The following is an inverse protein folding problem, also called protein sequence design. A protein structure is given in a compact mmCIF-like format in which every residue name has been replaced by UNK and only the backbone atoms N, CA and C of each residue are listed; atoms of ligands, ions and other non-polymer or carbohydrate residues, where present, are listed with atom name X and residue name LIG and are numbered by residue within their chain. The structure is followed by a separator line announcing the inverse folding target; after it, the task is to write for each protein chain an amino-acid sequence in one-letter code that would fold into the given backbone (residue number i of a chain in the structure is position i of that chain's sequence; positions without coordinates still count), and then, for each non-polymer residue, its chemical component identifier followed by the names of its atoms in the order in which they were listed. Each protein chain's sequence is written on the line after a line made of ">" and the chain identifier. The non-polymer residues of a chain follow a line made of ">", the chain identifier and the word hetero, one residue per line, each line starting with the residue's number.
data_IF_998212707513
#
_entry.id   IF_998212707513
#
_cell.length_a   1.000
_cell.length_b   1.000
_cell.length_c   1.000
_cell.angle_alpha   90.00
_cell.angle_beta   90.00
_cell.angle_gamma   90.00
#
_symmetry.space_group_name_H-M   'P 1'
#
loop_
_entity.id
_entity.type
_entity.pdbx_description
1 polymer ?
#
# COMPACT_ATOMS: atom_id res chain seq x y z
N UNK A 1 20.43 6.74 -18.27
CA UNK A 1 19.56 6.06 -18.66
C UNK A 1 18.51 7.39 -18.67
N UNK A 2 17.19 7.30 -19.40
CA UNK A 2 16.17 8.11 -19.02
C UNK A 2 15.55 8.21 -18.03
N UNK A 3 15.18 9.64 -17.18
CA UNK A 3 14.29 9.56 -16.37
C UNK A 3 12.94 8.92 -16.64
N UNK A 4 12.44 8.20 -16.55
CA UNK A 4 10.90 7.13 -17.16
C UNK A 4 10.21 7.98 -15.96
N UNK A 5 9.37 8.96 -16.59
CA UNK A 5 8.45 9.97 -15.91
C UNK A 5 7.07 8.84 -16.22
N UNK A 6 6.45 7.91 -15.12
CA UNK A 6 5.08 7.95 -14.88
C UNK A 6 4.06 8.72 -15.44
N UNK A 7 3.97 10.13 -14.86
CA UNK A 7 3.06 10.90 -14.81
C UNK A 7 3.22 11.11 -16.03
N UNK A 8 3.93 11.39 -17.06
CA UNK A 8 3.81 12.02 -18.47
C UNK A 8 2.96 10.83 -19.55
N UNK A 9 3.06 9.25 -18.50
CA UNK A 9 2.28 8.84 -19.85
C UNK A 9 0.48 8.96 -20.10
N UNK A 10 0.30 8.85 -21.29
CA UNK A 10 -0.91 8.53 -21.79
C UNK A 10 -1.92 7.89 -20.89
N UNK A 11 -3.37 8.16 -20.43
CA UNK A 11 -4.29 7.58 -19.39
C UNK A 11 -4.53 5.83 -19.73
N UNK A 12 -4.58 5.93 -21.38
CA UNK A 12 -4.94 4.66 -21.70
C UNK A 12 -3.80 3.59 -21.95
N UNK A 13 -2.10 3.93 -21.32
CA UNK A 13 -1.30 3.18 -20.55
C UNK A 13 -0.89 2.90 -19.46
N UNK A 14 -1.83 4.25 -18.62
CA UNK A 14 -1.29 4.27 -17.22
C UNK A 14 -2.25 2.78 -17.08
N UNK A 15 -4.01 2.96 -18.07
CA UNK A 15 -4.84 1.96 -17.23
C UNK A 15 -4.64 0.62 -17.77
N UNK A 16 -4.01 0.44 -18.94
CA UNK A 16 -3.00 -0.95 -19.69
C UNK A 16 -2.26 -1.37 -18.71
N UNK A 17 -1.32 -0.69 -17.85
CA UNK A 17 -0.44 -1.55 -17.13
C UNK A 17 -1.40 -1.65 -15.71
N UNK A 18 -2.21 -0.83 -15.14
CA UNK A 18 -3.05 -1.13 -13.45
C UNK A 18 -3.78 -2.14 -14.23
N UNK A 19 -4.02 -2.64 -14.96
CA UNK A 19 -4.96 -3.48 -15.68
C UNK A 19 -4.36 -4.97 -15.38
N UNK A 20 -3.04 -4.99 -16.03
CA UNK A 20 -2.33 -6.28 -16.06
C UNK A 20 -1.68 -6.32 -14.25
N UNK A 21 -2.01 -5.54 -13.72
CA UNK A 21 -1.19 -5.64 -11.90
C UNK A 21 -2.46 -5.75 -11.62
N UNK A 22 -4.02 -5.78 -11.84
CA UNK A 22 -4.80 -6.39 -11.07
C UNK A 22 -5.09 -7.43 -11.35
N UNK A 23 -4.64 -8.09 -12.80
CA UNK A 23 -4.67 -9.55 -12.83
C UNK A 23 -4.03 -10.07 -12.63
N UNK A 24 -3.11 -9.70 -11.86
CA UNK A 24 -1.94 -10.56 -10.73
C UNK A 24 -2.24 -10.69 -10.16
N UNK A 25 -2.37 -9.30 -8.58
CA UNK A 25 -2.76 -9.34 -7.65
C UNK A 25 -3.39 -8.28 -6.51
N UNK A 26 -4.44 -8.58 -5.71
CA UNK A 26 -4.95 -7.87 -6.08
C UNK A 26 -4.33 -6.83 -4.81
N UNK A 27 -3.34 -6.97 -4.01
CA UNK A 27 -2.93 -6.37 -3.17
C UNK A 27 -1.55 -5.31 -3.99
N UNK A 28 -0.89 -5.33 -5.40
CA UNK A 28 -0.39 -5.03 -5.89
C UNK A 28 -1.01 -3.99 -6.73
N UNK A 29 -2.34 -4.22 -6.63
CA UNK A 29 -3.30 -3.25 -7.56
C UNK A 29 -3.35 -2.23 -6.64
N UNK A 30 -3.95 -2.67 -5.20
CA UNK A 30 -4.34 -1.50 -3.98
C UNK A 30 -2.55 -0.62 -3.93
N UNK A 31 -1.64 -1.36 -4.22
CA UNK A 31 -0.51 -0.73 -3.39
C UNK A 31 0.06 0.52 -4.37
N UNK A 32 -0.30 0.12 -5.81
CA UNK A 32 -0.24 0.95 -6.92
C UNK A 32 -0.94 1.94 -6.88
N UNK A 33 -2.30 1.98 -6.35
CA UNK A 33 -3.39 3.18 -6.06
C UNK A 33 -2.71 4.15 -5.41
N UNK A 34 -1.89 3.40 -4.12
CA UNK A 34 -1.76 4.09 -3.27
C UNK A 34 -0.27 5.15 -3.09
N UNK A 35 0.57 4.23 -4.48
CA UNK A 35 1.81 4.94 -4.63
C UNK A 35 1.78 6.20 -5.68
N UNK A 36 0.56 6.26 -6.43
CA UNK A 36 0.27 6.71 -7.88
C UNK A 36 -0.59 7.50 -8.02
N UNK A 37 -0.69 9.02 -7.71
CA UNK A 37 -2.54 9.48 -8.18
C UNK A 37 -3.06 9.07 -9.04
N UNK A 38 -2.21 9.29 -10.49
CA UNK A 38 -2.99 8.57 -11.54
C UNK A 38 -3.63 6.85 -11.96
N UNK A 39 -2.94 6.66 -10.84
CA UNK A 39 -3.72 4.68 -10.52
C UNK A 39 -4.35 5.41 -9.85
N UNK A 40 -4.53 6.00 -8.45
CA UNK A 40 -6.16 6.22 -8.01
C UNK A 40 -6.99 6.24 -8.62
N UNK A 41 -6.71 7.65 -9.51
CA UNK A 41 -8.23 7.75 -10.36
C UNK A 41 -8.89 7.29 -11.27
N UNK A 42 -7.61 6.40 -12.06
CA UNK A 42 -8.29 5.41 -13.05
C UNK A 42 -8.73 3.78 -12.09
N UNK A 43 -7.94 3.40 -11.23
CA UNK A 43 -8.15 2.25 -10.50
C UNK A 43 -9.49 2.74 -9.40
N UNK A 44 -10.48 3.50 -9.55
CA UNK A 44 -11.77 4.04 -9.09
C UNK A 44 -13.09 3.38 -10.24
N UNK A 45 -12.42 3.05 -11.35
CA UNK A 45 -13.72 2.92 -12.39
C UNK A 45 -13.90 1.48 -11.97
N UNK A 46 -15.23 1.47 -12.48
CA UNK A 46 -15.98 0.41 -12.21
C UNK A 46 -15.22 -1.38 -12.63
N UNK A 47 -14.70 -1.11 -13.72
CA UNK A 47 -14.26 -1.80 -14.71
C UNK A 47 -13.31 -2.78 -13.65
N UNK A 48 -12.39 -2.20 -13.17
CA UNK A 48 -11.51 -3.09 -12.21
C UNK A 48 -12.13 -3.89 -11.07
N UNK A 49 -13.26 -3.03 -10.68
CA UNK A 49 -14.30 -4.13 -10.01
C UNK A 49 -14.59 -5.30 -10.17
N UNK A 50 -15.19 -5.51 -11.54
CA UNK A 50 -16.30 -6.58 -12.47
C UNK A 50 -14.75 -7.61 -12.77
N UNK A 51 -13.36 -6.99 -12.80
CA UNK A 51 -12.55 -7.96 -13.67
C UNK A 51 -11.57 -8.55 -12.39
N UNK A 52 -12.15 -8.32 -11.27
CA UNK A 52 -11.12 -8.67 -9.74
C UNK A 52 -11.11 -10.05 -9.56
N UNK A 53 -10.27 -10.83 -9.65
CA UNK A 53 -10.04 -12.15 -9.17
C UNK A 53 -9.86 -11.55 -7.50
N UNK A 54 -11.26 -13.11 -6.79
CA UNK A 54 -10.82 -12.88 -4.99
C UNK A 54 -9.86 -13.93 -5.18
N UNK A 55 -9.62 -14.86 -5.83
CA UNK A 55 -9.05 -16.33 -5.54
C UNK A 55 -7.84 -15.82 -4.35
N UNK A 56 -6.98 -14.90 -4.23
CA UNK A 56 -5.95 -14.83 -3.88
C UNK A 56 -6.20 -13.84 -2.27
N UNK A 57 -7.79 -13.37 -2.40
CA UNK A 57 -7.87 -12.79 -1.31
C UNK A 57 -7.63 -13.41 0.34
N UNK A 58 -8.03 -14.62 0.22
CA UNK A 58 -8.05 -15.40 1.45
C UNK A 58 -6.31 -15.94 1.96
N UNK A 59 -5.35 -15.71 0.97
CA UNK A 59 -3.94 -15.73 0.81
C UNK A 59 -3.24 -13.77 1.87
N UNK A 60 -4.28 -13.34 1.43
CA UNK A 60 -3.68 -11.79 1.92
C UNK A 60 -4.46 -11.39 3.51
N UNK A 61 -6.05 -12.17 3.20
CA UNK A 61 -6.61 -11.92 4.69
C UNK A 61 -5.75 -12.44 5.58
N UNK A 62 -5.36 -13.91 5.48
CA UNK A 62 -4.21 -14.41 6.03
C UNK A 62 -2.76 -13.51 6.67
N UNK A 63 -1.85 -13.41 5.47
CA UNK A 63 -0.89 -12.25 5.66
C UNK A 63 -1.29 -11.13 6.57
N UNK A 64 -2.08 -10.93 6.30
CA UNK A 64 -3.09 -9.78 7.55
C UNK A 64 -3.04 -9.54 8.59
N UNK A 65 -3.70 -10.81 9.12
CA UNK A 65 -3.93 -11.01 10.35
C UNK A 65 -2.80 -11.74 11.10
N UNK A 66 -1.60 -12.22 10.36
CA UNK A 66 -0.39 -12.10 10.72
C UNK A 66 0.24 -11.69 10.89
N UNK A 67 0.05 -10.38 10.01
CA UNK A 67 0.87 -8.87 10.19
C UNK A 67 0.09 -8.36 11.45
N UNK A 68 -0.73 -8.65 11.62
CA UNK A 68 -1.89 -7.85 12.78
C UNK A 68 -1.07 -8.92 14.27
N UNK A 69 -0.76 -9.99 14.21
CA UNK A 69 -0.62 -10.44 15.20
C UNK A 69 0.97 -10.50 15.26
N UNK A 70 1.77 -10.59 14.40
CA UNK A 70 3.65 -10.19 14.84
C UNK A 70 3.85 -8.69 15.52
N UNK A 71 2.77 -7.80 14.67
CA UNK A 71 3.23 -6.37 15.13
C UNK A 71 1.82 -6.12 16.69
N UNK A 72 1.25 -7.22 17.26
CA UNK A 72 1.05 -7.24 18.88
C UNK A 72 2.11 -7.43 19.15
N UNK A 73 2.75 -8.78 19.45
CA UNK A 73 4.17 -8.91 19.74
C UNK A 73 5.03 -8.23 19.61
N UNK A 74 5.02 -7.35 18.98
CA UNK A 74 6.52 -5.93 18.56
C UNK A 74 6.01 -5.32 20.12
N UNK A 75 4.59 -4.99 20.23
CA UNK A 75 3.81 -4.15 21.29
C UNK A 75 3.85 -4.79 22.43
N UNK A 76 4.02 -5.91 22.97
CA UNK A 76 3.53 -6.50 24.29
C UNK A 76 5.07 -6.59 24.37
N UNK A 77 6.32 -7.01 23.99
CA UNK A 77 7.78 -6.97 23.69
C UNK A 77 8.53 -5.82 23.74
N UNK A 78 7.58 -4.97 23.80
CA UNK A 78 8.47 -3.67 24.06
C UNK A 78 9.48 -3.02 22.99
N UNK A 79 8.97 -4.02 21.80
CA UNK A 79 9.84 -3.51 20.51
C UNK A 79 9.65 -2.21 19.46
N UNK A 80 10.04 -0.78 20.02
CA UNK A 80 9.07 0.59 19.87
C UNK A 80 10.08 0.64 18.28
N UNK A 81 10.88 0.19 17.69
CA UNK A 81 11.98 0.97 16.85
C UNK A 81 11.16 -0.12 15.59
N UNK A 82 10.93 -1.20 15.28
CA UNK A 82 10.00 -1.80 14.60
C UNK A 82 8.73 -1.24 14.17
N UNK A 83 7.87 -0.35 14.85
CA UNK A 83 7.01 0.35 15.17
C UNK A 83 7.46 1.76 14.16
N UNK A 84 8.36 2.27 14.95
CA UNK A 84 9.19 3.73 14.49
C UNK A 84 9.71 3.68 13.06
N UNK A 85 10.13 2.09 12.40
CA UNK A 85 10.72 2.04 10.85
C UNK A 85 9.07 2.42 10.44
N UNK A 86 8.24 1.44 10.63
CA UNK A 86 6.94 1.56 10.06
C UNK A 86 6.37 3.15 9.35
N UNK A 87 6.12 3.59 10.77
CA UNK A 87 5.72 5.28 10.68
C UNK A 87 6.66 6.10 9.18
N UNK A 88 7.76 5.95 9.34
CA UNK A 88 8.73 6.34 8.51
C UNK A 88 8.42 5.93 6.95
N UNK A 89 8.13 4.71 6.55
CA UNK A 89 8.12 4.06 5.28
C UNK A 89 6.73 4.25 5.23
N UNK A 90 6.02 3.99 5.78
CA UNK A 90 4.22 4.08 5.65
C UNK A 90 3.84 5.81 5.57
N UNK A 91 4.23 6.26 6.26
CA UNK A 91 3.30 7.90 6.34
C UNK A 91 4.07 9.25 6.34
N UNK A 92 5.41 8.61 5.70
CA UNK A 92 6.36 10.30 5.80
C UNK A 92 5.91 11.30 6.48
N UNK A 93 5.61 10.71 7.79
CA UNK A 93 5.65 11.43 9.40
C UNK A 93 6.48 11.92 9.73
N UNK A 94 6.88 13.14 9.76
CA UNK A 94 8.57 13.81 10.28
C UNK A 94 8.10 13.73 11.52
N UNK A 95 9.57 13.26 11.99
CA UNK A 95 10.21 13.12 13.31
C UNK A 95 9.30 13.84 14.80
N UNK A 96 9.03 15.23 14.37
CA UNK A 96 8.35 16.03 15.09
C UNK A 96 6.78 15.14 15.95
N UNK A 97 6.10 15.06 14.88
CA UNK A 97 4.68 14.37 15.38
C UNK A 97 4.39 13.14 15.81
N UNK A 98 6.15 12.69 15.56
CA UNK A 98 5.98 11.35 16.61
C UNK A 98 6.59 11.07 18.32
N UNK A 99 7.32 12.60 18.26
CA UNK A 99 7.74 13.11 19.77
C UNK A 99 6.45 13.35 20.33
N UNK A 100 5.32 14.11 19.76
CA UNK A 100 4.08 13.88 20.41
C UNK A 100 3.27 13.25 20.50
N UNK A 101 3.45 11.90 19.89
CA UNK A 101 2.54 10.66 20.53
C UNK A 101 3.13 10.36 21.72
N UNK A 102 4.40 10.29 21.57
CA UNK A 102 5.14 9.46 22.74
C UNK A 102 5.30 10.55 23.90
N UNK A 103 4.39 11.61 23.97
CA UNK A 103 4.56 11.91 25.26
C UNK A 103 3.10 12.67 25.54
N UNK A 104 2.32 11.39 25.24
CA UNK A 104 0.67 11.25 25.34
C UNK A 104 0.86 9.55 26.26
N UNK A 105 1.49 8.88 26.26
CA UNK A 105 1.69 7.23 26.81
C UNK A 105 2.56 8.15 28.23
#
# INVERSE_FOLDING_TARGET
>A
MSNFNLASLPSSLLHKILSKVETCHLRDFGSARIAFSGFNQIGREEYFYRSADLLNLNDWIDEAKALRTFRLRCYQAGNLEAIYLRGKYFHGISTESVERIGKLV
#
